data_IF_417604602975
#
_entry.id   IF_417604602975
#
_cell.length_a   1.000
_cell.length_b   1.000
_cell.length_c   1.000
_cell.angle_alpha   90.00
_cell.angle_beta   90.00
_cell.angle_gamma   90.00
#
_symmetry.space_group_name_H-M   'P 1'
#
loop_
_entity.id
_entity.type
_entity.pdbx_description
1 polymer ?
#
# COMPACT_ATOMS: atom_id res chain seq x y z
N UNK A 1 39.70 -3.86 -4.02
CA UNK A 1 38.79 -3.85 -2.95
C UNK A 1 37.41 -2.62 -3.23
N UNK A 2 36.47 -3.44 -3.89
CA UNK A 2 35.11 -2.74 -4.40
C UNK A 2 33.85 -3.39 -3.63
N UNK A 3 33.63 -3.01 -2.44
CA UNK A 3 32.60 -3.13 -1.96
C UNK A 3 31.55 -2.92 -2.52
N UNK A 4 30.51 -4.13 -3.29
CA UNK A 4 29.22 -3.91 -4.02
C UNK A 4 28.69 -3.40 -2.82
N UNK A 5 27.65 -2.54 -2.92
CA UNK A 5 26.88 -1.18 -2.03
C UNK A 5 25.60 -2.55 -1.21
N UNK A 6 25.65 -2.77 0.11
CA UNK A 6 24.52 -3.37 0.46
C UNK A 6 23.50 -3.19 0.72
N UNK A 7 23.13 -2.41 -0.06
CA UNK A 7 21.54 -1.23 -0.65
C UNK A 7 21.24 -1.79 -1.81
N UNK A 8 21.94 -2.98 -2.50
CA UNK A 8 20.79 -3.75 -3.85
C UNK A 8 20.46 -4.67 -2.90
N UNK A 9 19.38 -3.96 -2.23
CA UNK A 9 17.80 -5.05 -1.89
C UNK A 9 16.33 -4.07 -2.06
N UNK A 10 16.89 -4.27 -3.90
CA UNK A 10 15.61 -3.05 -4.57
C UNK A 10 14.39 -4.77 -4.76
N UNK A 11 14.19 -5.48 -3.68
CA UNK A 11 13.46 -6.49 -4.01
C UNK A 11 11.90 -5.73 -3.01
N UNK A 12 11.95 -4.65 -3.47
CA UNK A 12 10.49 -3.74 -3.12
C UNK A 12 9.67 -4.78 -3.97
N UNK A 13 9.22 -6.12 -3.18
CA UNK A 13 8.00 -6.36 -3.74
C UNK A 13 6.55 -5.40 -2.76
N UNK A 14 6.53 -4.91 -4.20
CA UNK A 14 5.59 -3.98 -3.56
C UNK A 14 4.23 -5.47 -3.19
N UNK A 15 4.04 -4.97 -1.65
CA UNK A 15 3.19 -6.29 -1.25
C UNK A 15 1.70 -5.91 -2.14
N UNK A 16 1.00 -6.79 -3.07
CA UNK A 16 -0.13 -6.86 -3.58
C UNK A 16 -0.99 -6.95 -2.75
N UNK A 17 -1.86 -6.34 -2.43
CA UNK A 17 -3.04 -6.12 -1.42
C UNK A 17 -4.61 -6.74 -2.28
N UNK A 18 -4.78 -8.08 -2.41
CA UNK A 18 -6.09 -7.87 -2.96
C UNK A 18 -7.27 -7.54 -2.00
N UNK A 19 -8.31 -7.27 -2.98
CA UNK A 19 -9.62 -7.23 -1.86
C UNK A 19 -10.30 -8.36 -2.30
N UNK A 20 -11.35 -8.75 -1.31
CA UNK A 20 -12.21 -10.52 -1.24
C UNK A 20 -13.07 -9.72 -2.41
N UNK A 21 -13.41 -8.44 -2.93
CA UNK A 21 -14.05 -8.09 -4.04
C UNK A 21 -13.00 -8.33 -5.34
N UNK A 22 -12.37 -8.90 -5.75
CA UNK A 22 -11.32 -9.29 -6.70
C UNK A 22 -10.67 -7.92 -7.36
N UNK A 23 -10.71 -6.81 -6.79
CA UNK A 23 -9.83 -5.34 -6.80
C UNK A 23 -8.93 -5.16 -6.06
N UNK A 24 -7.90 -4.31 -6.85
CA UNK A 24 -7.00 -4.41 -6.09
C UNK A 24 -6.52 -3.49 -4.89
N UNK A 25 -5.78 -2.94 -3.84
CA UNK A 25 -5.86 -2.49 -2.62
C UNK A 25 -4.92 -1.44 -2.83
N UNK A 26 -5.14 -0.14 -2.87
CA UNK A 26 -3.53 0.83 -2.98
C UNK A 26 -3.58 1.67 -2.05
N UNK A 27 -2.55 1.54 -1.64
CA UNK A 27 -2.36 2.76 -0.27
C UNK A 27 -2.12 4.25 -0.89
N UNK A 28 -3.53 4.85 -0.13
CA UNK A 28 -3.26 6.44 -0.75
C UNK A 28 -3.26 6.70 0.89
N UNK A 29 -2.09 8.19 0.60
CA UNK A 29 -2.43 9.81 1.84
C UNK A 29 -3.08 10.72 1.24
N UNK A 30 -4.23 10.64 2.28
CA UNK A 30 -4.67 11.54 2.18
C UNK A 30 -4.68 12.44 2.88
N UNK A 31 -4.86 14.18 3.02
CA UNK A 31 -4.49 14.98 3.53
C UNK A 31 -5.94 15.80 3.83
N UNK A 32 -6.51 15.60 4.89
CA UNK A 32 -7.59 16.10 5.61
C UNK A 32 -7.38 16.92 6.82
N UNK A 33 -8.21 17.80 7.11
CA UNK A 33 -8.30 18.59 7.85
C UNK A 33 -6.80 19.08 8.82
N UNK A 34 -5.54 19.24 7.98
CA UNK A 34 -4.54 19.73 8.16
C UNK A 34 -3.63 18.35 8.80
N UNK A 35 -4.30 17.29 8.83
CA UNK A 35 -3.78 15.78 9.35
C UNK A 35 -3.19 14.96 7.89
N UNK A 36 -2.01 14.63 8.06
CA UNK A 36 -1.66 13.14 7.01
C UNK A 36 -2.35 12.06 7.20
N UNK A 37 -3.48 11.14 7.04
CA UNK A 37 -3.89 9.81 6.55
C UNK A 37 -3.34 9.22 5.79
N UNK A 38 -2.63 8.06 6.21
CA UNK A 38 -2.56 6.66 5.44
C UNK A 38 -3.79 5.68 5.20
N UNK A 39 -4.44 5.33 4.50
CA UNK A 39 -5.61 5.03 4.14
C UNK A 39 -5.52 3.29 2.82
N UNK A 40 -5.82 2.72 3.12
CA UNK A 40 -6.19 1.27 1.90
C UNK A 40 -7.73 1.78 1.03
N UNK A 41 -7.45 2.24 -0.10
CA UNK A 41 -8.40 2.03 -1.00
C UNK A 41 -7.91 0.47 -1.74
N UNK A 42 -9.67 -0.12 -2.47
CA UNK A 42 -10.37 -0.70 -3.30
C UNK A 42 -10.09 -0.24 -4.66
N UNK A 43 -9.68 -0.27 -5.88
CA UNK A 43 -10.07 0.25 -7.07
C UNK A 43 -11.59 -0.25 -7.61
N UNK A 44 -11.58 -1.16 -7.24
CA UNK A 44 -13.13 -1.79 -7.65
C UNK A 44 -14.56 -1.91 -6.83
N UNK A 45 -14.35 -1.74 -5.33
CA UNK A 45 -15.57 -1.39 -4.67
C UNK A 45 -15.10 0.04 -3.64
N UNK A 46 -14.10 0.58 -4.31
CA UNK A 46 -13.78 2.11 -3.79
C UNK A 46 -14.34 2.20 -2.37
N UNK A 47 -13.90 1.24 -1.29
CA UNK A 47 -13.65 0.43 -0.03
C UNK A 47 -12.25 1.30 0.58
N UNK A 48 -12.69 2.22 1.77
CA UNK A 48 -11.39 2.78 2.25
C UNK A 48 -11.50 2.26 3.82
N UNK A 49 -10.68 1.63 4.12
CA UNK A 49 -10.12 1.08 5.07
C UNK A 49 -8.31 1.75 5.73
N UNK A 50 -8.01 1.85 6.84
CA UNK A 50 -7.05 1.89 7.50
C UNK A 50 -5.82 0.91 7.00
N UNK A 51 -6.03 -0.04 7.17
CA UNK A 51 -4.87 -0.99 6.26
C UNK A 51 -5.76 -2.17 5.89
N UNK A 52 -4.23 -2.54 4.70
CA UNK A 52 -5.01 -3.06 3.99
C UNK A 52 -5.68 -5.16 4.51
N UNK A 53 -4.78 -5.40 5.46
CA UNK A 53 -5.45 -6.05 6.42
C UNK A 53 -6.93 -6.47 6.60
N UNK A 54 -7.81 -5.47 6.81
CA UNK A 54 -8.76 -5.30 7.03
C UNK A 54 -9.72 -5.32 5.68
N UNK A 55 -9.36 -5.83 4.38
CA UNK A 55 -10.16 -6.41 3.74
C UNK A 55 -10.06 -7.53 3.59
N UNK A 56 -10.44 -7.60 5.04
CA UNK A 56 -11.31 -9.70 4.73
C UNK A 56 -12.32 -9.59 4.03
#
# INVERSE_FOLDING_TARGET
>A
MGGASKNSRTAVTTHKFACPCGGEVIMKTLFESGKLKNVAECTQCKRVERRPKDFK
#
